data_IF_164284571915
#
_entry.id   IF_164284571915
#
_cell.length_a   1.000
_cell.length_b   1.000
_cell.length_c   1.000
_cell.angle_alpha   90.00
_cell.angle_beta   90.00
_cell.angle_gamma   90.00
#
_symmetry.space_group_name_H-M   'P 1'
#
loop_
_entity.id
_entity.type
_entity.pdbx_description
1 polymer ?
#
# COMPACT_ATOMS: atom_id res chain seq x y z
N UNK A 1 -8.98 14.58 4.28
CA UNK A 1 -8.98 13.46 4.66
C UNK A 1 -8.85 13.18 5.81
N UNK A 2 -9.80 12.24 6.63
CA UNK A 2 -8.73 12.75 8.34
C UNK A 2 -7.67 12.30 8.31
N UNK A 3 -7.14 12.76 9.36
CA UNK A 3 -5.93 11.54 9.99
C UNK A 3 -6.07 10.41 10.73
N UNK A 4 -7.51 10.42 10.82
CA UNK A 4 -7.94 9.15 11.94
C UNK A 4 -8.29 8.30 11.00
N UNK A 5 -8.28 8.19 10.10
CA UNK A 5 -8.35 7.11 8.91
C UNK A 5 -6.67 6.15 8.91
N UNK A 6 -7.09 4.98 8.60
CA UNK A 6 -5.96 4.28 8.41
C UNK A 6 -5.86 4.25 6.72
N UNK A 7 -4.70 3.82 6.46
CA UNK A 7 -3.94 3.90 5.55
C UNK A 7 -3.72 2.32 4.85
N UNK A 8 -4.31 1.63 3.33
CA UNK A 8 -3.78 0.23 3.19
C UNK A 8 -2.78 1.12 1.70
N UNK A 9 -1.48 0.48 1.89
CA UNK A 9 -0.58 0.45 0.45
C UNK A 9 -0.76 -0.52 -0.07
N UNK A 10 -0.67 -0.14 -1.50
CA UNK A 10 -1.15 -1.12 -2.33
C UNK A 10 -0.19 -1.17 -3.71
N UNK A 11 0.78 -1.64 -3.59
CA UNK A 11 1.75 -1.56 -4.89
C UNK A 11 2.30 -3.03 -5.30
N UNK A 12 2.93 -3.03 -6.77
CA UNK A 12 3.23 -4.31 -7.39
C UNK A 12 4.56 -4.68 -6.41
N UNK A 13 4.83 -6.17 -5.77
CA UNK A 13 5.92 -6.55 -5.07
C UNK A 13 6.22 -7.67 -6.05
N UNK A 14 5.21 -8.66 -6.65
CA UNK A 14 5.90 -9.54 -7.31
C UNK A 14 6.93 -9.52 -8.34
N UNK A 15 8.07 -9.63 -8.67
CA UNK A 15 8.80 -9.37 -9.38
C UNK A 15 9.71 -7.78 -9.21
N UNK A 16 9.40 -7.45 -8.45
CA UNK A 16 9.77 -5.99 -8.03
C UNK A 16 11.10 -6.44 -6.70
N UNK A 17 12.21 -6.26 -7.52
CA UNK A 17 13.34 -6.21 -6.59
C UNK A 17 13.13 -5.36 -5.33
N UNK A 18 12.89 -4.09 -5.81
CA UNK A 18 13.02 -2.94 -4.52
C UNK A 18 11.82 -2.78 -3.84
N UNK A 19 11.00 -3.55 -3.70
CA UNK A 19 10.05 -3.16 -3.13
C UNK A 19 9.85 -2.75 -2.18
N UNK A 20 10.52 -3.59 -1.26
CA UNK A 20 10.44 -3.12 0.10
C UNK A 20 10.69 -1.32 0.43
N UNK A 21 12.01 -0.69 -0.27
CA UNK A 21 12.52 0.41 -0.08
C UNK A 21 11.13 1.29 -0.66
N UNK A 22 10.41 0.89 -1.99
CA UNK A 22 9.54 1.60 -2.07
C UNK A 22 8.54 1.70 -1.59
N UNK A 23 8.09 0.56 -1.06
CA UNK A 23 6.58 0.86 0.03
C UNK A 23 7.27 1.37 1.38
N UNK A 24 8.56 1.50 1.99
CA UNK A 24 9.02 1.54 2.99
C UNK A 24 9.11 3.10 3.30
N UNK A 25 9.44 3.53 1.50
CA UNK A 25 9.55 5.17 1.27
C UNK A 25 8.21 5.72 1.16
N UNK A 26 7.47 5.27 0.96
CA UNK A 26 6.00 5.91 1.33
C UNK A 26 5.00 5.95 2.61
N UNK A 27 5.64 4.69 2.96
CA UNK A 27 4.73 4.70 4.23
C UNK A 27 5.56 6.00 5.38
N UNK A 28 7.12 6.18 5.18
CA UNK A 28 7.33 7.02 6.05
C UNK A 28 7.01 8.46 5.47
N UNK A 29 7.14 8.84 4.42
CA UNK A 29 6.40 9.92 3.84
C UNK A 29 5.23 9.87 4.47
N UNK A 30 4.34 9.08 4.24
CA UNK A 30 2.79 9.23 4.62
C UNK A 30 2.50 9.76 6.29
N UNK A 31 3.51 8.48 6.90
CA UNK A 31 3.87 8.97 8.51
C UNK A 31 4.38 10.10 8.89
N UNK A 32 5.30 10.71 8.49
CA UNK A 32 5.54 12.08 8.43
C UNK A 32 4.31 13.41 8.35
N UNK A 33 3.54 12.75 7.71
CA UNK A 33 2.59 13.96 7.45
C UNK A 33 1.49 13.61 7.75
N UNK A 34 1.74 12.67 9.26
CA UNK A 34 0.62 12.66 10.48
C UNK A 34 -0.43 11.29 9.88
N UNK A 35 -0.12 10.37 8.85
CA UNK A 35 -1.37 9.50 9.19
C UNK A 35 -1.33 8.21 9.52
N UNK A 36 -2.27 7.33 9.52
CA UNK A 36 -1.67 5.70 10.04
C UNK A 36 -2.03 5.17 8.38
N UNK A 37 -0.88 4.25 9.08
CA UNK A 37 -0.34 3.14 8.04
C UNK A 37 -0.07 1.93 7.65
N UNK A 38 -0.69 0.75 6.89
CA UNK A 38 -1.08 -0.11 7.21
C UNK A 38 0.33 -0.82 6.03
N UNK A 39 1.02 -1.08 6.09
CA UNK A 39 2.20 -1.55 4.98
C UNK A 39 2.45 -3.13 4.89
N UNK A 40 1.40 -3.40 4.04
CA UNK A 40 1.58 -5.02 3.67
C UNK A 40 3.18 -5.75 3.38
N UNK A 41 3.58 -4.84 3.21
CA UNK A 41 5.36 -5.20 2.30
C UNK A 41 6.32 -5.78 3.18
N UNK A 42 6.69 -5.81 4.66
CA UNK A 42 6.57 -6.20 5.71
C UNK A 42 5.82 -7.53 6.05
N UNK A 43 5.01 -7.93 5.60
CA UNK A 43 4.63 -9.31 5.88
C UNK A 43 5.75 -10.14 5.52
N UNK A 44 6.93 -10.24 4.80
CA UNK A 44 8.37 -10.77 4.33
C UNK A 44 8.96 -11.42 5.57
N UNK A 45 8.70 -10.44 6.84
CA UNK A 45 9.30 -10.50 7.60
C UNK A 45 8.79 -11.01 8.91
N UNK A 46 7.70 -11.46 8.75
CA UNK A 46 6.09 -12.33 9.66
C UNK A 46 6.54 -13.70 8.59
N UNK A 47 6.36 -13.99 8.20
CA UNK A 47 5.79 -15.25 7.47
C UNK A 47 7.21 -16.07 7.20
N UNK A 48 6.86 -17.34 6.81
CA UNK A 48 8.75 -17.88 6.79
C UNK A 48 8.84 -18.52 5.16
N UNK A 49 9.59 -18.78 4.68
CA UNK A 49 9.70 -19.15 3.34
C UNK A 49 8.73 -20.24 2.42
N UNK A 50 8.26 -20.62 2.80
CA UNK A 50 7.21 -21.74 2.60
C UNK A 50 5.43 -20.75 2.35
N UNK A 51 5.19 -19.80 2.81
CA UNK A 51 4.78 -18.74 2.33
C UNK A 51 4.21 -19.03 0.91
N UNK A 52 3.00 -18.39 0.59
CA UNK A 52 2.84 -18.81 -0.75
C UNK A 52 2.06 -17.98 -1.18
N UNK A 53 1.87 -16.96 -2.06
CA UNK A 53 1.04 -16.17 -3.20
C UNK A 53 -0.34 -16.02 -2.38
N UNK A 54 -0.85 -16.91 -2.25
CA UNK A 54 -2.26 -17.23 -1.72
C UNK A 54 -1.88 -16.80 0.01
N UNK A 55 -1.00 -16.76 0.86
CA UNK A 55 -0.97 -16.80 2.06
C UNK A 55 -0.93 -15.12 2.37
N UNK A 56 -0.11 -14.64 1.66
CA UNK A 56 0.14 -13.30 1.79
C UNK A 56 -1.13 -12.44 1.51
N UNK A 57 -1.99 -12.89 0.21
CA UNK A 57 -3.36 -12.19 0.07
C UNK A 57 -4.15 -12.26 0.98
N UNK A 58 -4.52 -13.54 1.34
CA UNK A 58 -5.18 -13.68 2.40
C UNK A 58 -4.95 -12.73 3.39
N UNK A 59 -3.78 -12.63 3.87
CA UNK A 59 -3.58 -11.77 5.29
C UNK A 59 -3.37 -10.40 4.82
N UNK A 60 -3.33 -10.06 3.50
CA UNK A 60 -3.07 -8.63 3.14
C UNK A 60 -4.91 -8.15 3.02
N UNK A 61 -5.76 -9.11 2.67
CA UNK A 61 -7.03 -8.80 2.71
C UNK A 61 -8.08 -8.31 3.67
N UNK A 62 -7.76 -9.20 4.60
CA UNK A 62 -7.85 -9.01 6.34
C UNK A 62 -7.29 -7.78 7.10
N UNK A 63 -5.51 -7.41 6.19
CA UNK A 63 -4.97 -6.20 6.97
C UNK A 63 -6.10 -4.87 5.94
N UNK A 64 -6.05 -5.09 4.86
CA UNK A 64 -7.20 -3.87 3.70
C UNK A 64 -8.47 -3.86 4.60
N UNK A 65 -8.91 -4.49 5.20
CA UNK A 65 -10.77 -5.13 5.63
C UNK A 65 -9.99 -3.83 7.26
N UNK A 66 -9.45 -3.28 7.55
CA UNK A 66 -9.11 -2.74 8.75
C UNK A 66 -8.89 -1.75 7.95
N UNK A 67 -8.52 -0.72 7.09
CA UNK A 67 -8.55 0.16 6.65
C UNK A 67 -9.83 1.07 5.72
N UNK A 68 -9.00 2.33 5.62
CA UNK A 68 -10.35 3.33 5.30
C UNK A 68 -9.88 3.72 3.61
N UNK A 69 -8.86 3.51 3.30
CA UNK A 69 -8.00 3.86 2.50
C UNK A 69 -7.14 3.65 1.84
N UNK A 70 -7.37 3.12 0.28
CA UNK A 70 -6.38 2.66 -0.73
C UNK A 70 -5.39 3.32 -0.95
N UNK A 71 -3.71 3.25 -0.84
CA UNK A 71 -3.16 4.22 -1.79
C UNK A 71 -2.47 3.49 -2.56
N UNK A 72 -2.48 4.05 -3.85
CA UNK A 72 -1.67 3.18 -5.02
C UNK A 72 -0.62 3.48 -5.36
N UNK A 73 0.52 2.64 -5.27
CA UNK A 73 1.77 2.74 -5.72
C UNK A 73 2.13 2.80 -7.20
N UNK A 74 2.85 3.63 -7.66
CA UNK A 74 3.08 3.66 -9.54
C UNK A 74 3.18 1.74 -9.89
N UNK A 75 2.59 1.81 -10.87
CA UNK A 75 2.68 0.23 -11.30
C UNK A 75 1.71 -0.81 -11.03
N UNK A 76 0.62 -0.10 -9.72
CA UNK A 76 -0.52 -0.73 -9.34
C UNK A 76 -1.29 -1.76 -10.76
N UNK A 77 -1.49 -1.46 -11.87
CA UNK A 77 -2.13 -1.79 -12.73
C UNK A 77 -2.28 -2.79 -13.37
N UNK A 78 -0.81 -3.69 -13.47
CA UNK A 78 -0.22 -4.62 -13.87
C UNK A 78 -0.06 -5.33 -12.70
N UNK A 79 -0.38 -5.61 -11.31
CA UNK A 79 -0.32 -6.22 -10.50
C UNK A 79 -0.98 -6.88 -10.03
N UNK A 80 -1.50 -8.68 -10.60
CA UNK A 80 -2.64 -9.13 -10.23
C UNK A 80 -2.95 -8.79 -8.54
N UNK A 81 -2.31 -8.82 -7.61
CA UNK A 81 -2.59 -8.66 -6.22
C UNK A 81 -3.01 -7.29 -5.84
N UNK A 82 -2.09 -6.26 -6.67
CA UNK A 82 -3.34 -4.89 -6.70
C UNK A 82 -4.36 -4.71 -6.99
N UNK A 83 -4.44 -5.98 -8.37
CA UNK A 83 -6.32 -5.62 -9.06
C UNK A 83 -7.28 -6.14 -7.90
N UNK A 84 -7.03 -7.19 -7.08
CA UNK A 84 -7.56 -7.78 -6.45
C UNK A 84 -7.95 -6.80 -5.11
N UNK A 85 -7.26 -6.40 -4.53
CA UNK A 85 -6.78 -5.22 -3.48
C UNK A 85 -7.61 -3.88 -4.17
N UNK A 86 -7.39 -3.36 -5.26
CA UNK A 86 -8.52 -2.31 -6.01
C UNK A 86 -9.66 -2.88 -5.99
N UNK A 87 -10.13 -3.79 -6.27
CA UNK A 87 -11.83 -4.61 -6.65
C UNK A 87 -12.83 -4.63 -5.20
N UNK A 88 -11.56 -5.07 -4.30
CA UNK A 88 -11.97 -5.21 -2.82
C UNK A 88 -12.35 -3.54 -2.14
N UNK A 89 -11.60 -2.63 -2.50
CA UNK A 89 -11.87 -1.18 -1.97
C UNK A 89 -12.79 -1.07 -2.77
N UNK A 90 -13.05 -1.00 -4.32
CA UNK A 90 -14.29 -0.84 -5.11
C UNK A 90 -15.28 -1.30 -4.35
N UNK A 91 -16.02 -2.39 -3.65
CA UNK A 91 -16.47 -3.19 -3.00
C UNK A 91 -16.90 -2.63 -1.55
N UNK A 92 -15.94 -1.63 -1.23
CA UNK A 92 -16.12 -1.64 0.40
C UNK A 92 -16.10 -0.19 0.47
N UNK A 93 -16.55 0.51 -0.73
CA UNK A 93 -16.23 1.82 -0.93
C UNK A 93 -15.31 2.68 -0.04
N UNK A 94 -14.34 2.31 -0.16
CA UNK A 94 -12.99 2.97 0.14
C UNK A 94 -12.57 3.93 -0.75
N UNK A 95 -12.09 5.19 0.24
CA UNK A 95 -11.45 6.31 -0.25
C UNK A 95 -9.98 5.53 -1.34
N UNK A 96 -10.44 5.91 -2.62
CA UNK A 96 -9.00 4.96 -3.53
C UNK A 96 -8.47 6.66 -4.03
N UNK A 97 -6.83 6.68 -3.25
CA UNK A 97 -5.92 7.59 -3.65
C UNK A 97 -4.64 7.10 -4.32
N UNK A 98 -4.17 8.12 -4.96
CA UNK A 98 -2.63 7.87 -5.54
C UNK A 98 -1.82 8.65 -4.34
N UNK A 99 -0.27 8.19 -4.59
CA UNK A 99 0.43 8.46 -3.50
C UNK A 99 0.50 10.31 -3.46
N UNK A 100 0.68 10.72 -4.60
CA UNK A 100 0.94 12.28 -4.72
C UNK A 100 -0.13 12.90 -3.95
N UNK A 101 -1.47 12.18 -3.85
CA UNK A 101 -2.72 13.07 -3.64
C UNK A 101 -2.42 13.31 -2.01
N UNK A 102 -1.77 12.79 -1.38
CA UNK A 102 -1.67 12.85 0.14
C UNK A 102 -0.25 13.29 0.89
N UNK A 103 1.22 13.60 -0.53
CA UNK A 103 2.36 13.44 -0.35
C UNK A 103 2.56 14.23 -0.76
N UNK A 104 3.25 15.49 -0.48
CA UNK A 104 3.85 16.82 -1.02
C UNK A 104 5.17 16.26 -1.27
N UNK A 105 6.21 15.88 -0.18
CA UNK A 105 7.47 15.55 -0.93
C UNK A 105 7.80 14.90 -1.28
N UNK A 106 6.50 13.97 -2.39
CA UNK A 106 6.66 13.75 -3.54
C UNK A 106 6.84 14.36 -4.77
N UNK A 107 6.52 15.56 -4.59
CA UNK A 107 6.29 16.99 -5.48
C UNK A 107 7.57 17.56 -5.76
N UNK A 108 8.22 17.98 -4.05
CA UNK A 108 8.88 17.97 -3.71
C UNK A 108 10.10 17.84 -4.41
N UNK A 109 10.37 16.49 -4.92
CA UNK A 109 11.44 16.03 -5.51
C UNK A 109 11.65 16.66 -7.17
N UNK A 110 10.10 17.08 -7.64
CA UNK A 110 10.08 16.99 -8.80
C UNK A 110 11.00 18.70 -8.77
N UNK A 111 11.12 19.68 -7.74
CA UNK A 111 11.42 20.39 -7.80
C UNK A 111 13.05 20.76 -7.25
N UNK A 112 13.20 19.97 -7.34
CA UNK A 112 14.79 19.73 -7.27
C UNK A 112 15.95 19.38 -8.01
#
# INVERSE_FOLDING_TARGET
MSKDMRIYLSGPITGVRNYLDIFNKAAAALTRNGYRVVNPANLCFVLDGTATWDDFMNIGMELLHMCDVLVQLPGWEKSLGCQREYGAALERDMIILKLEALVDGCTEKSRA
#
